data_IF_265491303090
#
_entry.id   IF_265491303090
#
_cell.length_a   1.000
_cell.length_b   1.000
_cell.length_c   1.000
_cell.angle_alpha   90.00
_cell.angle_beta   90.00
_cell.angle_gamma   90.00
#
_symmetry.space_group_name_H-M   'P 1'
#
loop_
_entity.id
_entity.type
_entity.pdbx_description
1 polymer ?
#
# COMPACT_ATOMS: atom_id res chain seq x y z
N UNK A 1 -8.28 4.95 -8.34
CA UNK A 1 -8.28 3.98 -9.18
C UNK A 1 -9.39 2.80 -8.61
N UNK A 2 -10.32 1.48 -9.46
CA UNK A 2 -11.17 1.37 -9.54
C UNK A 2 -10.21 -0.13 -8.11
N UNK A 3 -11.22 -0.61 -7.40
CA UNK A 3 -11.04 -2.21 -7.01
C UNK A 3 -10.64 -3.26 -7.84
N UNK A 4 -9.74 -4.40 -7.25
CA UNK A 4 -9.09 -5.06 -7.98
C UNK A 4 -8.69 -6.20 -7.50
N UNK A 5 -8.78 -7.61 -8.12
CA UNK A 5 -8.00 -8.76 -7.86
C UNK A 5 -6.78 -9.43 -7.84
N UNK A 6 -6.31 -9.98 -6.94
CA UNK A 6 -4.35 -10.78 -6.96
C UNK A 6 -4.79 -11.92 -6.10
N UNK A 7 -4.22 -12.81 -6.49
CA UNK A 7 -3.75 -13.85 -5.65
C UNK A 7 -2.33 -13.68 -5.39
N UNK A 8 -1.91 -13.31 -3.78
CA UNK A 8 -1.18 -13.00 -3.14
C UNK A 8 -0.97 -13.57 -1.69
N UNK A 9 0.14 -13.63 -0.84
CA UNK A 9 -0.23 -14.00 0.67
C UNK A 9 -0.88 -12.95 1.48
N UNK A 10 -1.80 -13.25 2.16
CA UNK A 10 -1.84 -11.90 3.19
C UNK A 10 -1.42 -12.21 4.06
N UNK A 11 -0.70 -10.87 4.65
CA UNK A 11 0.00 -10.82 5.63
C UNK A 11 -1.18 -10.11 6.49
N UNK A 12 -1.32 -10.63 8.12
CA UNK A 12 -2.13 -10.68 9.37
C UNK A 12 -0.60 -9.66 10.26
N UNK A 13 -0.55 -8.66 10.32
CA UNK A 13 0.40 -7.98 11.58
C UNK A 13 -0.04 -6.92 12.30
N UNK A 14 0.32 -7.30 13.45
CA UNK A 14 0.49 -5.77 14.98
C UNK A 14 0.53 -5.08 14.06
N UNK A 15 0.12 -3.69 13.80
CA UNK A 15 0.24 -2.61 13.16
C UNK A 15 0.64 -1.51 14.72
N UNK A 16 1.83 -0.69 14.52
CA UNK A 16 1.63 0.38 15.22
C UNK A 16 1.49 1.95 14.88
N UNK A 17 -0.04 2.63 14.88
CA UNK A 17 -0.43 3.50 14.51
C UNK A 17 0.02 4.65 15.15
N UNK A 18 -0.56 6.35 14.48
CA UNK A 18 -0.98 5.84 13.57
C UNK A 18 -0.74 5.84 11.96
N UNK A 19 -1.36 5.71 10.96
CA UNK A 19 -0.95 5.35 9.71
C UNK A 19 -1.98 5.51 8.77
N UNK A 20 -1.98 6.10 8.04
CA UNK A 20 -3.11 6.60 6.85
C UNK A 20 -3.10 5.41 6.00
N UNK A 21 -4.48 4.64 5.65
CA UNK A 21 -4.49 3.27 4.57
C UNK A 21 -4.81 3.83 3.63
N UNK A 22 -4.09 3.31 3.03
CA UNK A 22 -4.21 3.64 1.12
C UNK A 22 -4.90 2.23 0.50
N UNK A 23 -4.38 1.22 0.40
CA UNK A 23 -5.26 0.27 0.23
C UNK A 23 -5.35 -0.70 1.23
N UNK A 24 -6.89 -1.55 1.45
CA UNK A 24 -7.30 -2.85 2.07
C UNK A 24 -8.01 -3.72 1.32
N UNK A 25 -8.05 -5.13 2.22
CA UNK A 25 -9.11 -5.76 1.79
C UNK A 25 -9.91 -6.50 2.76
N UNK A 26 -11.05 -7.56 2.78
CA UNK A 26 -11.86 -7.83 4.07
C UNK A 26 -11.17 -9.51 4.13
N UNK A 27 -11.06 -9.40 5.41
CA UNK A 27 -10.70 -11.21 5.73
C UNK A 27 -11.50 -11.50 6.81
N UNK A 28 -12.22 -12.15 6.87
CA UNK A 28 -13.11 -12.68 7.82
C UNK A 28 -13.92 -11.65 8.68
N UNK A 29 -14.57 -10.82 7.52
CA UNK A 29 -15.61 -9.96 7.55
C UNK A 29 -14.67 -8.55 8.62
N UNK A 30 -12.98 -8.18 8.67
CA UNK A 30 -12.54 -7.46 9.12
C UNK A 30 -11.89 -6.51 8.14
N UNK A 31 -11.64 -5.56 7.89
CA UNK A 31 -10.90 -4.56 7.15
C UNK A 31 -9.12 -4.69 7.26
N UNK A 32 -8.76 -5.24 6.71
CA UNK A 32 -7.14 -5.24 6.47
C UNK A 32 -6.21 -4.69 5.63
N UNK A 33 -5.38 -3.74 6.48
CA UNK A 33 -4.48 -3.03 5.70
C UNK A 33 -3.72 -3.77 4.76
N UNK A 34 -3.56 -3.81 3.37
CA UNK A 34 -2.46 -3.87 2.18
C UNK A 34 -1.62 -3.36 2.23
N UNK A 35 -2.01 -2.19 2.28
CA UNK A 35 -1.00 -0.87 2.05
C UNK A 35 -1.47 1.01 2.68
N UNK A 36 -0.49 1.47 3.20
CA UNK A 36 0.11 2.60 4.35
C UNK A 36 1.06 2.99 4.25
N UNK A 37 0.14 4.27 4.43
CA UNK A 37 1.74 5.59 4.49
C UNK A 37 1.90 6.01 6.11
N UNK A 38 2.66 6.36 6.77
CA UNK A 38 3.70 7.51 7.74
C UNK A 38 4.51 8.03 7.96
N UNK A 39 4.23 8.98 8.75
CA UNK A 39 5.66 9.55 8.36
C UNK A 39 6.96 9.45 9.76
N UNK A 40 8.05 9.65 9.57
CA UNK A 40 9.14 8.96 9.91
C UNK A 40 9.78 9.97 9.98
N UNK A 41 10.45 10.64 10.94
CA UNK A 41 11.43 11.42 11.22
C UNK A 41 11.02 12.25 9.98
N UNK A 42 12.16 13.35 9.32
CA UNK A 42 11.35 13.92 7.86
C UNK A 42 10.87 13.29 6.48
N UNK A 43 10.92 12.19 6.87
CA UNK A 43 10.54 11.46 5.43
C UNK A 43 8.72 10.69 5.84
N UNK A 44 8.47 10.29 4.77
CA UNK A 44 7.77 9.25 4.58
C UNK A 44 7.55 8.06 4.12
N UNK A 45 7.22 7.03 4.97
CA UNK A 45 7.37 5.77 4.71
C UNK A 45 6.10 5.58 4.14
N UNK A 46 6.07 4.48 2.65
CA UNK A 46 4.92 3.59 2.38
C UNK A 46 5.16 2.33 2.40
N UNK A 47 3.95 1.69 2.96
CA UNK A 47 4.47 0.55 2.77
C UNK A 47 3.41 -0.19 1.80
N UNK A 48 3.69 -1.35 1.44
CA UNK A 48 2.70 -2.61 0.54
C UNK A 48 3.10 -3.70 0.76
N UNK A 49 2.10 -4.51 1.43
CA UNK A 49 2.22 -5.86 1.24
C UNK A 49 2.09 -6.78 0.48
N UNK A 50 1.71 -6.33 -0.89
CA UNK A 50 1.58 -6.98 -2.07
C UNK A 50 2.61 -7.11 -2.87
N UNK A 51 3.16 -8.69 -3.35
CA UNK A 51 4.65 -8.23 -4.25
C UNK A 51 4.91 -9.88 -3.83
N UNK A 52 4.45 -10.79 -3.65
CA UNK A 52 5.12 -12.20 -2.72
C UNK A 52 6.38 -12.29 -4.37
N UNK A 53 5.45 -12.28 -5.70
CA UNK A 53 6.47 -12.95 -6.94
C UNK A 53 6.08 -12.41 -8.07
N UNK A 54 6.61 -12.16 -9.09
CA UNK A 54 7.37 -12.05 -10.26
C UNK A 54 5.86 -11.49 -11.06
N UNK A 55 4.88 -12.54 -10.86
CA UNK A 55 3.24 -12.54 -11.51
C UNK A 55 2.72 -11.26 -10.88
N UNK A 56 2.84 -10.93 -9.55
CA UNK A 56 2.06 -9.85 -8.49
C UNK A 56 2.84 -8.58 -8.97
N UNK A 57 4.16 -8.43 -8.59
CA UNK A 57 4.76 -7.29 -9.23
C UNK A 57 4.68 -6.97 -11.00
N UNK A 58 3.98 -7.71 -11.83
CA UNK A 58 3.76 -7.68 -13.02
C UNK A 58 2.08 -6.89 -13.43
N UNK A 59 1.75 -7.30 -11.95
CA UNK A 59 0.13 -7.11 -11.90
C UNK A 59 -0.21 -5.50 -11.90
N UNK A 60 -1.23 -5.10 -13.19
CA UNK A 60 -0.96 -4.11 -13.33
C UNK A 60 -1.37 -2.83 -12.53
N UNK A 61 -2.37 -3.00 -11.58
CA UNK A 61 -3.11 -2.64 -10.56
C UNK A 61 -1.60 -2.71 -10.05
N UNK A 62 -0.45 -3.43 -9.36
CA UNK A 62 0.52 -2.96 -8.36
C UNK A 62 1.56 -2.19 -9.55
N UNK A 63 1.88 -2.49 -10.04
CA UNK A 63 2.97 -1.17 -11.21
C UNK A 63 2.29 -0.39 -11.06
N UNK A 64 0.51 0.07 -11.19
CA UNK A 64 0.06 1.92 -11.22
C UNK A 64 0.50 2.11 -9.65
N UNK A 65 0.31 1.23 -8.48
CA UNK A 65 0.58 1.60 -7.30
C UNK A 65 1.54 2.32 -6.89
N UNK A 66 2.72 2.03 -7.67
CA UNK A 66 4.58 1.43 -7.19
C UNK A 66 4.13 3.04 -8.16
N UNK A 67 3.84 2.91 -9.03
CA UNK A 67 4.20 4.46 -10.43
C UNK A 67 3.49 5.65 -9.38
N UNK A 68 2.12 5.71 -9.21
CA UNK A 68 1.47 6.74 -8.29
C UNK A 68 2.44 7.18 -6.97
N UNK A 69 2.95 5.94 -6.30
CA UNK A 69 3.93 6.16 -5.24
C UNK A 69 4.83 7.30 -5.27
N UNK A 70 5.39 6.68 -6.76
CA UNK A 70 7.00 7.69 -6.76
C UNK A 70 6.74 8.47 -7.63
N UNK A 71 5.57 9.17 -7.98
CA UNK A 71 4.67 10.12 -8.80
C UNK A 71 4.53 11.13 -7.52
N UNK A 72 3.96 10.71 -6.39
CA UNK A 72 3.56 11.63 -5.28
C UNK A 72 4.44 12.04 -4.79
N UNK A 73 5.79 11.15 -4.71
CA UNK A 73 6.90 11.44 -3.68
C UNK A 73 7.68 12.46 -4.70
N UNK A 74 8.29 12.53 -6.02
CA UNK A 74 8.66 13.14 -6.99
C UNK A 74 7.84 14.93 -6.87
N UNK A 75 6.95 14.78 -6.04
CA UNK A 75 5.92 16.34 -6.30
C UNK A 75 6.25 17.16 -5.12
N UNK A 76 7.16 16.32 -3.97
CA UNK A 76 7.44 17.08 -2.33
C UNK A 76 6.12 16.50 -2.21
N UNK A 77 5.76 16.43 -0.72
CA UNK A 77 4.30 16.35 0.45
C UNK A 77 4.20 17.80 0.22
N UNK A 78 3.08 18.27 -0.64
CA UNK A 78 2.21 19.45 -0.11
C UNK A 78 1.45 19.37 1.30
N UNK A 79 2.31 20.01 2.11
CA UNK A 79 1.69 20.31 3.56
C UNK A 79 0.16 20.08 3.28
N UNK A 80 -0.71 19.02 4.08
CA UNK A 80 -2.16 18.41 4.67
C UNK A 80 -2.51 19.63 5.63
#
# INVERSE_FOLDING_TARGET
MSDFSIRDELYLQEYYPPFHTLLFTHFKGQKVPLSWEKSYGTGTVFYLALGHGTAQINHPSIQKIIKNVIVYWSKGRRDK
#
